data_IF_348595055067
#
_entry.id   IF_348595055067
#
_cell.length_a   1.000
_cell.length_b   1.000
_cell.length_c   1.000
_cell.angle_alpha   90.00
_cell.angle_beta   90.00
_cell.angle_gamma   90.00
#
_symmetry.space_group_name_H-M   'P 1'
#
loop_
_entity.id
_entity.type
_entity.pdbx_description
1 polymer ?
#
# COMPACT_ATOMS: atom_id res chain seq x y z
N UNK A 1 34.23 52.12 19.51
CA UNK A 1 35.03 52.02 20.72
C UNK A 1 33.85 50.52 21.15
N UNK A 2 35.02 50.39 22.23
CA UNK A 2 35.49 48.93 22.54
C UNK A 2 34.56 48.06 23.98
N UNK A 3 34.95 46.87 23.72
CA UNK A 3 35.14 45.70 24.70
C UNK A 3 34.64 45.14 25.98
N UNK A 4 33.97 44.16 26.09
CA UNK A 4 34.37 43.95 27.55
C UNK A 4 34.20 42.37 27.63
N UNK A 5 35.41 41.48 27.95
CA UNK A 5 35.38 40.04 28.13
C UNK A 5 35.15 40.12 29.69
N UNK A 6 34.45 38.96 29.84
CA UNK A 6 34.66 38.31 31.46
C UNK A 6 34.66 36.98 31.29
N UNK A 7 36.27 36.13 31.45
CA UNK A 7 36.04 35.15 32.11
C UNK A 7 35.60 34.61 33.22
N UNK A 8 34.44 33.46 32.94
CA UNK A 8 34.63 32.28 34.75
C UNK A 8 35.13 30.86 34.29
N UNK A 9 35.66 30.92 35.08
CA UNK A 9 36.06 29.45 36.03
C UNK A 9 35.37 27.81 35.41
N UNK A 10 36.49 27.51 35.27
CA UNK A 10 36.23 26.03 35.14
C UNK A 10 36.06 25.38 36.91
N UNK A 11 34.99 24.81 37.11
CA UNK A 11 35.13 23.54 38.08
C UNK A 11 35.05 22.11 37.38
N UNK A 12 36.13 21.30 37.89
CA UNK A 12 36.18 19.83 37.74
C UNK A 12 35.77 19.06 38.78
N UNK A 13 34.61 18.41 38.98
CA UNK A 13 34.08 17.52 39.36
C UNK A 13 34.35 15.86 39.03
N UNK A 14 35.37 15.69 39.33
CA UNK A 14 34.96 13.81 39.50
C UNK A 14 34.43 13.24 40.47
N UNK A 15 33.77 12.09 39.87
CA UNK A 15 33.00 10.95 40.86
C UNK A 15 32.68 9.84 39.52
N UNK A 16 33.62 9.41 40.44
CA UNK A 16 34.00 7.66 40.33
C UNK A 16 33.08 6.67 39.61
N UNK A 17 33.86 6.08 38.52
CA UNK A 17 33.45 4.95 38.38
C UNK A 17 32.88 3.26 39.26
N UNK A 18 31.67 3.40 39.04
CA UNK A 18 31.51 2.02 39.42
C UNK A 18 31.58 0.85 38.38
N UNK A 19 31.88 0.25 37.81
CA UNK A 19 31.76 -0.63 36.62
C UNK A 19 30.68 -1.92 36.94
N UNK A 20 30.20 -2.55 36.00
CA UNK A 20 28.90 -3.25 35.86
C UNK A 20 29.65 -4.36 36.57
N UNK A 21 29.04 -5.63 37.52
CA UNK A 21 29.70 -6.96 37.70
C UNK A 21 28.56 -7.89 36.61
N UNK A 22 30.04 -8.26 35.77
CA UNK A 22 29.60 -9.27 35.28
C UNK A 22 29.44 -10.90 35.96
N UNK A 23 27.77 -11.21 35.73
CA UNK A 23 27.27 -12.51 35.84
C UNK A 23 27.51 -13.36 35.20
N UNK A 24 28.15 -14.72 35.42
CA UNK A 24 28.56 -15.88 34.55
C UNK A 24 27.67 -16.40 33.96
N UNK A 25 27.93 -17.14 32.73
CA UNK A 25 27.46 -17.51 31.38
C UNK A 25 27.21 -18.57 31.44
N UNK A 26 25.98 -19.44 31.94
CA UNK A 26 25.66 -20.75 31.85
C UNK A 26 24.99 -21.28 30.37
N UNK A 27 25.73 -22.04 29.42
CA UNK A 27 25.22 -22.71 28.07
C UNK A 27 23.53 -23.36 28.50
N UNK A 28 22.88 -23.64 28.15
CA UNK A 28 21.60 -24.18 28.09
C UNK A 28 21.44 -24.92 26.93
N UNK A 29 21.60 -26.26 27.56
CA UNK A 29 21.41 -27.33 26.60
C UNK A 29 20.45 -27.05 25.33
N UNK A 30 20.30 -28.08 24.46
CA UNK A 30 19.22 -28.10 23.42
C UNK A 30 17.99 -29.19 23.49
N UNK A 31 16.81 -28.65 23.72
CA UNK A 31 15.85 -29.21 24.08
C UNK A 31 15.03 -30.08 22.55
N UNK A 32 15.97 -30.85 22.47
CA UNK A 32 15.56 -32.20 21.35
C UNK A 32 14.70 -33.20 21.29
N UNK A 33 14.33 -33.71 22.50
CA UNK A 33 13.43 -34.12 22.68
C UNK A 33 11.92 -34.13 23.28
N UNK A 34 10.80 -33.65 22.59
CA UNK A 34 9.46 -33.74 22.78
C UNK A 34 8.67 -33.72 21.11
N UNK A 35 8.87 -34.40 20.38
CA UNK A 35 7.64 -34.90 19.34
C UNK A 35 7.87 -36.07 19.09
N UNK A 36 7.39 -37.03 19.59
CA UNK A 36 7.18 -38.38 19.30
C UNK A 36 5.82 -38.95 19.80
N UNK A 37 5.24 -38.75 20.67
CA UNK A 37 4.38 -39.01 21.29
C UNK A 37 2.42 -38.51 20.72
N UNK A 38 2.37 -38.25 19.32
CA UNK A 38 1.33 -37.59 19.03
C UNK A 38 0.86 -38.47 17.93
N UNK A 39 1.20 -39.46 16.95
CA UNK A 39 1.45 -39.89 15.92
C UNK A 39 0.15 -40.95 15.91
N UNK A 40 -0.07 -41.92 16.83
CA UNK A 40 -0.31 -43.46 16.89
C UNK A 40 -1.70 -43.71 17.48
N UNK A 41 -2.90 -42.97 17.15
CA UNK A 41 -4.09 -42.72 17.39
C UNK A 41 -5.26 -42.16 16.29
N UNK A 42 -4.79 -42.55 15.29
CA UNK A 42 -5.76 -42.51 14.48
C UNK A 42 -6.09 -43.37 13.19
N UNK A 43 -5.99 -44.86 12.99
CA UNK A 43 -6.37 -45.37 12.59
C UNK A 43 -6.96 -46.65 12.83
N UNK A 44 -8.21 -46.65 12.86
CA UNK A 44 -9.12 -47.47 12.54
C UNK A 44 -10.78 -46.97 11.63
N UNK A 45 -10.68 -47.68 10.72
CA UNK A 45 -11.81 -48.14 10.43
C UNK A 45 -13.14 -47.49 9.81
N UNK A 46 -13.56 -47.41 8.79
CA UNK A 46 -15.12 -47.39 8.65
C UNK A 46 -15.35 -47.84 7.28
N UNK A 47 -16.22 -48.81 7.25
CA UNK A 47 -16.76 -49.45 5.84
C UNK A 47 -17.39 -48.93 5.05
N UNK A 48 -17.29 -48.68 3.39
CA UNK A 48 -18.43 -48.77 2.64
C UNK A 48 -19.81 -49.24 2.85
N UNK A 49 -20.55 -48.65 2.21
CA UNK A 49 -21.84 -49.69 1.36
C UNK A 49 -21.93 -48.76 0.03
N UNK A 50 -21.72 -50.00 -0.70
CA UNK A 50 -22.43 -49.83 -2.00
C UNK A 50 -23.84 -50.14 -1.92
N UNK A 51 -24.21 -48.94 -2.85
CA UNK A 51 -25.72 -49.12 -3.14
C UNK A 51 -25.83 -48.46 -4.83
N UNK A 52 -26.06 -49.44 -5.47
CA UNK A 52 -26.84 -49.60 -6.63
C UNK A 52 -28.12 -49.19 -7.00
N UNK A 53 -29.33 -48.46 -7.52
CA UNK A 53 -30.53 -48.26 -7.86
C UNK A 53 -30.55 -46.73 -8.61
N UNK A 54 -30.20 -47.41 -10.13
CA UNK A 54 -31.10 -46.57 -11.14
C UNK A 54 -32.70 -46.43 -10.95
N UNK A 55 -33.12 -44.84 -10.96
CA UNK A 55 -34.46 -44.48 -11.46
C UNK A 55 -34.21 -43.23 -11.73
N UNK A 56 -35.20 -43.29 -13.34
CA UNK A 56 -35.38 -42.69 -14.06
C UNK A 56 -36.26 -41.27 -13.19
N UNK A 57 -36.20 -39.96 -13.46
CA UNK A 57 -37.12 -39.16 -13.28
C UNK A 57 -37.46 -38.12 -14.14
N UNK A 58 -38.12 -38.17 -15.12
CA UNK A 58 -38.43 -36.61 -15.78
C UNK A 58 -38.49 -35.47 -14.37
N UNK A 59 -37.86 -34.41 -15.19
CA UNK A 59 -38.04 -33.17 -14.21
C UNK A 59 -38.50 -31.84 -15.16
N UNK A 60 -39.37 -31.59 -15.14
CA UNK A 60 -39.90 -30.33 -15.53
C UNK A 60 -39.30 -29.15 -15.58
N UNK A 61 -39.05 -28.42 -16.60
CA UNK A 61 -37.76 -27.23 -16.19
C UNK A 61 -38.51 -25.99 -16.10
N UNK A 62 -39.16 -25.69 -15.28
CA UNK A 62 -38.88 -24.03 -14.94
C UNK A 62 -37.89 -22.85 -15.03
N UNK A 63 -37.83 -22.50 -15.79
CA UNK A 63 -37.44 -20.99 -16.35
C UNK A 63 -37.68 -20.13 -15.02
N UNK A 64 -36.36 -20.19 -14.59
CA UNK A 64 -36.14 -19.11 -13.52
C UNK A 64 -35.41 -17.95 -14.25
N UNK A 65 -35.79 -16.87 -13.84
CA UNK A 65 -35.29 -15.74 -14.45
C UNK A 65 -34.55 -15.55 -13.92
N UNK A 66 -33.26 -15.51 -14.44
CA UNK A 66 -31.66 -15.23 -13.75
C UNK A 66 -31.83 -13.76 -13.67
N UNK A 67 -31.49 -13.51 -12.01
CA UNK A 67 -31.57 -12.01 -11.54
C UNK A 67 -29.84 -12.14 -11.77
N UNK A 68 -29.58 -11.25 -12.39
CA UNK A 68 -28.01 -10.83 -12.21
C UNK A 68 -27.33 -10.52 -11.06
N UNK A 69 -26.85 -11.59 -10.13
CA UNK A 69 -26.39 -11.76 -9.16
C UNK A 69 -24.63 -11.64 -10.23
N UNK A 70 -23.98 -10.56 -9.02
CA UNK A 70 -22.57 -10.30 -9.35
C UNK A 70 -22.19 -11.51 -9.33
N UNK A 71 -20.82 -12.17 -9.91
CA UNK A 71 -20.38 -13.01 -9.59
C UNK A 71 -19.19 -13.48 -8.99
N UNK A 72 -19.70 -13.30 -7.49
CA UNK A 72 -18.88 -13.58 -6.39
C UNK A 72 -19.47 -15.08 -5.81
N UNK A 73 -19.17 -16.45 -6.59
CA UNK A 73 -19.74 -17.57 -6.40
C UNK A 73 -18.24 -18.14 -5.62
N UNK A 74 -19.17 -18.59 -4.77
CA UNK A 74 -17.99 -19.33 -4.10
C UNK A 74 -16.99 -20.87 -4.69
N UNK A 75 -15.86 -19.63 -5.15
CA UNK A 75 -14.89 -20.60 -5.29
C UNK A 75 -14.54 -21.75 -4.49
N UNK A 76 -14.79 -22.89 -4.74
CA UNK A 76 -13.52 -24.08 -4.57
C UNK A 76 -12.58 -24.13 -3.93
N UNK A 77 -11.91 -22.84 -3.47
CA UNK A 77 -10.50 -23.03 -3.60
C UNK A 77 -9.65 -24.52 -3.50
N UNK A 78 -8.60 -24.01 -4.19
CA UNK A 78 -7.85 -25.79 -4.41
C UNK A 78 -7.26 -26.06 -2.77
N UNK A 79 -7.42 -26.54 -2.51
CA UNK A 79 -7.28 -27.34 -1.02
C UNK A 79 -5.58 -27.01 -1.53
N UNK A 80 -4.92 -26.53 -1.60
CA UNK A 80 -3.25 -26.06 -1.09
C UNK A 80 -2.47 -26.72 -0.01
N UNK A 81 -1.70 -27.21 -0.41
CA UNK A 81 -0.89 -28.00 0.58
C UNK A 81 -0.84 -27.84 2.03
N UNK A 82 -1.11 -27.65 3.18
CA UNK A 82 -0.70 -26.57 4.49
C UNK A 82 0.71 -26.18 4.26
N UNK A 83 1.58 -26.96 3.74
CA UNK A 83 3.16 -26.83 3.87
C UNK A 83 3.86 -25.97 3.05
N UNK A 84 2.60 -25.56 1.84
CA UNK A 84 2.78 -24.16 0.68
C UNK A 84 2.32 -22.87 1.43
N UNK A 85 1.71 -22.86 2.41
CA UNK A 85 0.89 -21.91 2.57
C UNK A 85 1.90 -20.90 3.23
N UNK A 86 2.74 -20.94 3.62
CA UNK A 86 3.46 -19.94 4.33
C UNK A 86 3.90 -18.17 4.09
N UNK A 87 3.44 -17.70 4.38
CA UNK A 87 3.40 -16.10 3.49
C UNK A 87 5.26 -15.70 3.89
N UNK A 88 5.55 -14.79 3.16
CA UNK A 88 6.90 -14.30 3.52
C UNK A 88 7.88 -14.33 4.66
N UNK A 89 8.84 -14.68 5.04
CA UNK A 89 9.03 -13.90 5.79
C UNK A 89 9.60 -12.65 5.57
N UNK A 90 9.93 -11.90 7.06
CA UNK A 90 10.53 -10.41 6.72
C UNK A 90 11.62 -10.52 5.98
N UNK A 91 12.94 -11.44 5.70
CA UNK A 91 14.07 -12.04 5.15
C UNK A 91 13.60 -12.14 3.70
N UNK A 92 12.45 -12.92 3.09
CA UNK A 92 12.51 -12.85 2.22
C UNK A 92 11.22 -11.72 1.64
N UNK A 93 11.00 -11.17 1.99
CA UNK A 93 9.98 -10.03 2.02
C UNK A 93 10.97 -8.68 0.92
N UNK A 94 11.89 -8.85 2.05
CA UNK A 94 13.06 -7.44 1.49
C UNK A 94 14.47 -8.12 0.91
N UNK A 95 13.97 -9.37 1.30
CA UNK A 95 15.54 -10.02 -0.24
C UNK A 95 14.63 -10.08 -1.36
N UNK A 96 13.85 -9.88 -1.40
CA UNK A 96 13.14 -10.06 -3.15
C UNK A 96 13.69 -9.43 -4.11
N UNK A 97 14.21 -9.66 -5.52
CA UNK A 97 14.75 -9.01 -6.52
C UNK A 97 13.90 -8.26 -6.68
N UNK A 98 12.70 -8.06 -6.72
CA UNK A 98 11.94 -6.61 -7.78
C UNK A 98 11.93 -5.89 -6.95
N UNK A 99 11.58 -6.04 -5.45
CA UNK A 99 11.60 -5.01 -4.47
C UNK A 99 12.93 -4.50 -4.59
N UNK A 100 14.30 -5.05 -4.04
CA UNK A 100 15.61 -4.37 -4.24
C UNK A 100 15.65 -3.59 -5.66
N UNK A 101 15.85 -4.18 -6.88
CA UNK A 101 15.71 -3.89 -8.19
C UNK A 101 15.67 -2.41 -8.37
N UNK A 102 13.82 -2.34 -7.65
CA UNK A 102 12.95 -1.39 -7.71
C UNK A 102 13.65 0.16 -6.82
N UNK A 103 13.65 -0.57 -5.72
CA UNK A 103 14.20 0.44 -4.72
C UNK A 103 15.39 1.06 -4.91
N UNK A 104 16.39 0.25 -5.78
CA UNK A 104 17.90 0.72 -6.20
C UNK A 104 17.64 1.44 -7.28
N UNK A 105 16.77 1.53 -8.11
CA UNK A 105 16.58 2.02 -9.03
C UNK A 105 15.73 3.30 -9.14
N UNK A 106 14.65 3.46 -8.18
CA UNK A 106 13.98 5.08 -7.95
C UNK A 106 15.39 5.66 -7.25
N UNK A 107 16.04 5.28 -5.98
CA UNK A 107 17.01 5.64 -5.86
C UNK A 107 18.42 6.49 -6.44
N UNK A 108 18.72 5.99 -7.51
CA UNK A 108 19.72 6.03 -8.09
C UNK A 108 18.84 7.09 -8.94
N UNK A 109 18.22 7.11 -9.70
CA UNK A 109 17.29 7.65 -11.10
C UNK A 109 17.39 8.85 -10.00
N UNK A 110 16.70 9.00 -8.37
CA UNK A 110 16.73 10.30 -7.78
C UNK A 110 17.94 10.81 -7.56
N UNK A 111 18.71 10.48 -7.23
CA UNK A 111 20.26 10.96 -7.06
C UNK A 111 21.00 11.20 -8.41
N UNK A 112 20.79 11.26 -9.81
CA UNK A 112 21.23 11.53 -10.97
C UNK A 112 20.07 12.92 -11.36
N UNK A 113 18.86 12.75 -11.23
CA UNK A 113 17.97 14.14 -11.70
C UNK A 113 18.85 14.89 -10.56
N UNK A 114 18.96 14.60 -9.14
CA UNK A 114 19.26 15.94 -7.95
C UNK A 114 20.74 16.33 -8.58
N UNK A 115 21.89 15.98 -9.30
CA UNK A 115 23.14 16.11 -9.29
C UNK A 115 22.89 17.09 -10.61
N UNK A 116 22.51 16.39 -11.69
CA UNK A 116 21.53 16.91 -13.43
C UNK A 116 21.12 18.27 -13.19
N UNK A 117 20.09 18.40 -12.02
CA UNK A 117 19.35 19.72 -11.94
C UNK A 117 20.34 20.63 -10.96
N UNK A 118 20.96 19.88 -10.23
CA UNK A 118 21.99 20.60 -9.21
C UNK A 118 22.68 21.48 -10.28
N UNK A 119 23.54 21.07 -10.88
CA UNK A 119 24.39 21.01 -11.79
C UNK A 119 24.20 22.24 -13.03
N UNK A 120 22.82 22.25 -12.84
CA UNK A 120 22.39 23.03 -14.54
C UNK A 120 21.63 24.38 -13.99
N UNK A 121 21.95 25.75 -13.79
CA UNK A 121 21.91 26.99 -13.48
C UNK A 121 20.39 27.15 -14.22
N UNK A 122 20.09 27.16 -15.18
CA UNK A 122 19.90 27.45 -16.45
C UNK A 122 18.17 26.70 -16.47
N UNK A 123 18.52 25.48 -15.61
CA UNK A 123 17.34 24.42 -15.52
C UNK A 123 16.15 25.30 -14.94
N UNK A 124 14.51 24.86 -15.07
CA UNK A 124 13.68 25.37 -14.02
C UNK A 124 13.66 25.09 -12.60
N UNK A 125 14.35 23.70 -12.93
CA UNK A 125 14.32 22.53 -11.24
C UNK A 125 15.13 23.03 -10.75
N UNK A 126 16.67 24.09 -11.23
CA UNK A 126 17.59 24.31 -10.23
C UNK A 126 17.27 24.86 -8.82
N UNK A 127 15.90 25.46 -8.92
CA UNK A 127 15.88 25.97 -7.28
C UNK A 127 15.12 25.22 -5.90
N UNK A 128 14.96 23.75 -6.74
CA UNK A 128 14.64 22.60 -5.50
C UNK A 128 14.81 21.70 -6.86
N UNK A 129 16.06 21.22 -6.81
CA UNK A 129 16.90 20.06 -7.54
C UNK A 129 16.00 18.52 -7.03
N UNK A 130 15.80 18.45 -5.30
CA UNK A 130 15.96 17.14 -4.92
C UNK A 130 14.27 17.07 -4.95
N UNK A 131 13.62 17.69 -4.80
CA UNK A 131 12.11 17.67 -5.33
C UNK A 131 11.77 17.09 -6.57
N UNK A 132 12.44 17.96 -8.07
CA UNK A 132 12.31 16.80 -8.86
C UNK A 132 13.08 15.98 -9.10
N UNK A 133 14.09 15.75 -8.31
CA UNK A 133 14.29 14.10 -8.37
C UNK A 133 13.64 13.15 -7.44
N UNK A 134 12.63 13.61 -6.78
CA UNK A 134 11.78 12.77 -5.81
C UNK A 134 10.50 12.34 -7.27
N UNK A 135 10.06 13.67 -7.77
CA UNK A 135 8.61 13.58 -8.53
C UNK A 135 9.13 12.38 -9.77
N UNK A 136 10.15 12.53 -10.13
CA UNK A 136 10.30 11.98 -11.50
C UNK A 136 10.24 9.96 -11.64
N UNK A 137 10.67 9.40 -10.32
CA UNK A 137 11.26 8.26 -10.17
C UNK A 137 9.53 7.73 -9.52
N UNK A 138 8.34 8.51 -8.76
CA UNK A 138 7.78 8.61 -8.29
C UNK A 138 6.41 8.16 -9.42
N UNK A 139 6.43 9.28 -10.02
CA UNK A 139 5.66 9.40 -10.96
C UNK A 139 5.58 7.92 -12.18
N UNK A 140 6.96 7.52 -13.03
CA UNK A 140 7.14 6.71 -13.34
C UNK A 140 6.84 5.45 -12.52
N UNK A 141 7.05 4.92 -11.17
CA UNK A 141 6.68 4.17 -10.17
C UNK A 141 5.03 3.81 -9.94
N UNK A 142 4.52 5.86 -10.60
CA UNK A 142 2.67 5.33 -9.74
C UNK A 142 1.93 5.09 -11.18
N UNK A 143 3.12 5.32 -12.53
CA UNK A 143 2.38 5.31 -13.99
C UNK A 143 2.76 3.14 -14.27
N UNK A 144 3.46 2.90 -13.60
CA UNK A 144 3.73 0.93 -14.03
C UNK A 144 2.24 0.71 -12.65
N UNK A 145 2.15 1.54 -11.57
CA UNK A 145 1.22 1.09 -10.37
C UNK A 145 -0.42 1.09 -11.20
N UNK A 146 -0.22 2.35 -11.76
CA UNK A 146 -1.91 2.31 -12.35
C UNK A 146 -2.21 1.43 -13.94
N UNK A 147 -1.38 1.44 -14.48
CA UNK A 147 -1.29 0.40 -15.75
C UNK A 147 -1.77 -0.74 -15.55
N UNK A 148 -0.37 -1.27 -14.39
CA UNK A 148 -0.65 -3.03 -14.33
C UNK A 148 -1.71 -3.08 -13.81
N UNK A 149 -1.87 -2.60 -12.42
CA UNK A 149 -3.07 -2.76 -11.64
C UNK A 149 -4.11 -2.71 -12.28
N UNK A 150 -4.71 -1.89 -13.46
CA UNK A 150 -5.94 -1.33 -13.91
C UNK A 150 -5.65 -2.63 -14.89
N UNK A 151 -4.62 -2.97 -15.65
CA UNK A 151 -4.96 -4.17 -16.86
C UNK A 151 -5.35 -5.68 -16.50
N UNK A 152 -4.77 -5.77 -14.95
CA UNK A 152 -5.25 -7.45 -14.00
C UNK A 152 -6.61 -7.30 -13.91
N UNK A 153 -6.75 -5.74 -13.12
CA UNK A 153 -8.69 -5.71 -12.43
C UNK A 153 -9.52 -5.63 -13.89
N UNK A 154 -9.52 -4.99 -15.30
CA UNK A 154 -9.95 -5.33 -15.83
C UNK A 154 -9.85 -6.86 -17.17
N UNK A 155 -8.87 -6.96 -17.13
CA UNK A 155 -8.66 -8.26 -18.49
C UNK A 155 -8.06 -9.97 -17.97
N UNK A 156 -8.01 -9.72 -16.41
CA UNK A 156 -7.28 -10.98 -16.08
C UNK A 156 -8.40 -11.95 -15.67
N UNK A 157 -8.75 -12.66 -16.57
CA UNK A 157 -9.75 -13.63 -15.67
C UNK A 157 -9.17 -14.73 -14.73
N UNK A 158 -7.89 -15.01 -14.70
CA UNK A 158 -7.52 -15.77 -13.18
C UNK A 158 -7.08 -15.08 -12.67
N UNK A 159 -7.43 -13.71 -12.11
CA UNK A 159 -7.36 -12.87 -10.83
C UNK A 159 -8.70 -13.03 -10.39
N UNK A 160 -10.05 -12.65 -11.29
CA UNK A 160 -10.99 -12.90 -10.95
C UNK A 160 -11.29 -14.32 -9.68
N UNK A 161 -10.94 -15.33 -10.39
CA UNK A 161 -11.60 -16.86 -9.92
C UNK A 161 -10.59 -16.91 -8.79
N UNK A 162 -9.71 -15.83 -8.20
CA UNK A 162 -8.89 -16.03 -6.85
C UNK A 162 -10.00 -16.36 -5.83
N UNK A 163 -9.50 -16.84 -4.29
CA UNK A 163 -10.43 -16.34 -3.01
C UNK A 163 -9.93 -14.85 -3.20
N UNK A 164 -11.00 -14.65 -2.35
CA UNK A 164 -10.49 -13.03 -2.30
C UNK A 164 -9.89 -12.36 -0.96
N UNK A 165 -9.52 -12.94 0.01
CA UNK A 165 -9.13 -13.13 1.17
C UNK A 165 -7.16 -13.93 0.86
N UNK A 166 -7.74 -15.57 0.68
CA UNK A 166 -6.04 -16.39 0.43
C UNK A 166 -5.79 -16.68 -0.63
N UNK A 167 -6.30 -16.32 -1.53
CA UNK A 167 -6.07 -16.19 -3.12
C UNK A 167 -4.39 -15.85 -3.42
N UNK A 168 -3.98 -16.09 -4.36
CA UNK A 168 -2.39 -15.86 -4.43
C UNK A 168 -2.74 -15.93 -5.46
N UNK A 169 -1.86 -14.56 -6.31
CA UNK A 169 -2.06 -14.22 -8.28
C UNK A 169 -0.50 -13.49 -8.03
N UNK A 170 0.18 -14.07 -9.44
CA UNK A 170 1.71 -13.41 -8.87
C UNK A 170 1.47 -11.56 -9.73
N UNK A 171 0.88 -11.03 -10.43
CA UNK A 171 0.46 -10.11 -10.53
C UNK A 171 -0.07 -8.80 -9.82
N UNK A 172 -0.56 -9.55 -8.55
CA UNK A 172 -0.95 -9.12 -7.08
C UNK A 172 0.43 -9.02 -5.92
N UNK A 173 0.94 -10.09 -6.49
CA UNK A 173 2.05 -10.08 -5.32
C UNK A 173 3.09 -9.29 -5.98
N UNK A 174 3.23 -8.65 -7.41
CA UNK A 174 4.10 -8.12 -8.02
C UNK A 174 4.16 -6.47 -7.53
N UNK A 175 2.38 -6.10 -8.05
CA UNK A 175 1.75 -5.35 -7.12
C UNK A 175 2.49 -4.54 -5.76
N UNK A 176 2.13 -5.22 -4.68
CA UNK A 176 2.57 -5.41 -3.40
C UNK A 176 3.85 -4.96 -3.36
N UNK A 177 4.62 -5.66 -3.68
CA UNK A 177 6.33 -5.94 -3.62
C UNK A 177 6.70 -4.48 -4.28
N UNK A 178 6.17 -3.61 -5.73
CA UNK A 178 6.00 -2.12 -6.28
C UNK A 178 5.93 -1.21 -4.75
N UNK A 179 4.69 -1.59 -4.69
CA UNK A 179 4.32 -0.74 -3.53
C UNK A 179 4.99 -0.52 -2.29
N UNK A 180 5.95 -1.41 -1.49
CA UNK A 180 6.79 -1.84 -0.32
C UNK A 180 7.82 -1.30 -1.07
N UNK A 181 8.26 -0.84 -2.21
CA UNK A 181 9.88 -0.70 -3.00
C UNK A 181 8.97 1.02 -2.96
N UNK A 182 8.06 1.76 -3.67
CA UNK A 182 7.64 2.86 -3.51
C UNK A 182 7.58 3.66 -1.94
N UNK A 183 6.70 2.75 -1.12
CA UNK A 183 6.33 3.13 -0.01
C UNK A 183 8.22 3.04 0.99
N UNK A 184 9.03 2.38 0.56
CA UNK A 184 10.39 2.42 1.47
C UNK A 184 11.31 3.41 1.09
N UNK A 185 11.59 4.01 -0.29
CA UNK A 185 11.59 5.28 -0.91
C UNK A 185 11.22 6.43 -0.48
N UNK A 186 9.73 6.80 -0.38
CA UNK A 186 9.06 7.85 -0.36
C UNK A 186 8.74 8.75 0.88
N UNK A 187 8.51 7.13 2.27
CA UNK A 187 8.59 7.57 3.06
C UNK A 187 9.63 8.36 4.00
N UNK A 188 10.63 7.90 3.93
CA UNK A 188 12.07 9.01 4.27
C UNK A 188 12.19 10.21 3.51
N UNK A 189 12.31 10.06 2.10
CA UNK A 189 12.46 11.06 1.25
C UNK A 189 11.50 12.52 1.87
N UNK A 190 10.20 12.31 2.01
CA UNK A 190 9.31 13.09 2.48
C UNK A 190 9.86 13.42 3.69
N UNK A 191 10.41 12.75 4.83
CA UNK A 191 10.59 13.40 5.62
C UNK A 191 12.15 14.01 5.80
N UNK A 192 12.41 13.92 5.12
CA UNK A 192 14.01 14.45 4.35
C UNK A 192 13.66 16.02 3.76
N UNK A 193 12.23 15.99 2.87
CA UNK A 193 11.97 17.23 1.76
C UNK A 193 11.05 18.05 3.45
N UNK A 194 11.44 19.08 3.38
CA UNK A 194 10.54 20.24 4.76
C UNK A 194 8.92 19.88 3.87
N UNK A 195 8.74 20.39 2.33
CA UNK A 195 7.56 20.74 2.06
C UNK A 195 6.61 19.42 1.72
N UNK A 196 7.30 18.05 1.51
CA UNK A 196 7.03 16.97 2.04
C UNK A 196 6.12 16.15 3.17
N UNK A 197 6.57 17.18 4.52
CA UNK A 197 6.42 16.80 5.87
C UNK A 197 5.14 16.52 6.11
N UNK A 198 4.11 16.80 5.42
CA UNK A 198 2.58 17.12 5.75
C UNK A 198 2.65 15.59 6.34
N UNK A 199 1.96 15.52 7.93
CA UNK A 199 1.55 14.65 8.86
C UNK A 199 0.59 13.28 7.89
N UNK A 200 -0.55 14.20 7.44
CA UNK A 200 -1.49 13.17 6.75
C UNK A 200 -0.48 12.55 5.65
N UNK A 201 0.00 12.84 5.02
CA UNK A 201 1.02 12.21 4.04
C UNK A 201 1.70 11.17 4.77
N UNK A 202 2.27 11.80 5.76
CA UNK A 202 3.62 10.78 6.30
C UNK A 202 2.78 8.97 7.01
N UNK A 203 1.65 9.84 7.11
CA UNK A 203 0.85 8.82 7.88
C UNK A 203 0.39 7.79 7.29
N UNK A 204 -0.23 8.08 6.13
CA UNK A 204 -0.82 7.54 4.89
C UNK A 204 0.27 6.63 4.35
N UNK A 205 1.21 7.28 3.88
CA UNK A 205 2.45 6.24 3.38
C UNK A 205 2.89 5.48 4.35
N UNK A 206 2.78 5.49 5.48
CA UNK A 206 3.29 4.74 7.25
C UNK A 206 2.02 3.43 7.07
N UNK A 207 1.18 4.03 6.52
CA UNK A 207 0.31 3.29 6.67
C UNK A 207 -0.05 2.10 5.74
N UNK A 208 0.20 2.48 4.16
CA UNK A 208 0.15 2.14 3.10
C UNK A 208 1.39 0.98 3.14
N UNK A 209 2.82 1.11 3.81
CA UNK A 209 3.76 0.75 3.93
C UNK A 209 3.65 -0.66 4.95
N UNK A 210 2.91 -0.51 5.35
CA UNK A 210 2.62 -1.58 6.90
C UNK A 210 1.63 -2.88 6.43
N UNK A 211 0.68 -2.08 5.38
CA UNK A 211 -0.58 -3.34 4.57
C UNK A 211 0.57 -3.93 3.83
N UNK A 212 1.17 -3.47 2.98
CA UNK A 212 1.95 -4.00 1.81
C UNK A 212 2.66 -5.50 2.41
N UNK A 213 3.77 -4.94 3.60
CA UNK A 213 4.36 -5.87 4.59
C UNK A 213 3.13 -6.71 5.10
N UNK A 214 2.35 -6.63 5.77
CA UNK A 214 1.32 -7.61 6.24
C UNK A 214 1.12 -8.16 5.29
N UNK A 215 0.36 -7.96 4.36
CA UNK A 215 -0.02 -8.73 2.95
C UNK A 215 0.83 -9.61 2.28
N UNK A 216 2.01 -9.25 2.08
CA UNK A 216 3.28 -10.00 2.07
C UNK A 216 3.36 -10.98 2.98
N UNK A 217 3.59 -10.77 4.19
CA UNK A 217 3.57 -11.70 5.35
C UNK A 217 2.81 -12.78 5.72
N UNK A 218 1.26 -12.48 5.53
CA UNK A 218 0.65 -13.37 5.87
C UNK A 218 -0.28 -13.97 4.24
N UNK A 219 -0.03 -13.95 3.24
CA UNK A 219 -0.37 -13.86 2.03
C UNK A 219 -1.55 -13.87 1.69
N UNK A 220 -2.22 -12.34 2.38
CA UNK A 220 -3.47 -12.50 2.27
C UNK A 220 -3.95 -10.90 1.89
N UNK A 221 -5.30 -10.85 1.03
CA UNK A 221 -5.94 -10.05 0.59
C UNK A 221 -5.29 -9.06 -1.14
N UNK A 222 -4.33 -10.09 -1.45
CA UNK A 222 -3.86 -10.10 -2.65
C UNK A 222 -5.11 -9.35 -3.90
N UNK A 223 -6.19 -10.01 -3.53
CA UNK A 223 -7.21 -9.50 -4.70
C UNK A 223 -7.29 -8.27 -4.46
N UNK A 224 -7.90 -7.70 -3.07
CA UNK A 224 -7.99 -6.24 -2.95
C UNK A 224 -6.47 -5.10 -2.91
N UNK A 225 -5.48 -6.02 -2.94
CA UNK A 225 -3.89 -5.07 -3.08
C UNK A 225 -4.20 -4.63 -4.34
N UNK A 226 -4.41 -5.56 -5.78
CA UNK A 226 -4.86 -5.00 -7.40
C UNK A 226 -5.46 -3.97 -6.94
N UNK A 227 -6.50 -3.43 -6.98
CA UNK A 227 -7.34 -2.21 -6.44
C UNK A 227 -7.01 -0.69 -5.39
N UNK A 228 -6.30 -1.63 -4.37
CA UNK A 228 -6.14 -0.03 -3.42
C UNK A 228 -4.95 0.00 -3.45
N UNK A 229 -4.00 -0.82 -4.30
CA UNK A 229 -2.57 -0.05 -4.73
C UNK A 229 -2.01 -0.03 -5.95
N UNK A 230 -3.18 -0.32 -6.67
CA UNK A 230 -3.21 -0.45 -7.99
C UNK A 230 -4.04 0.71 -9.50
N UNK A 231 -5.34 0.09 -8.84
CA UNK A 231 -6.27 0.65 -9.89
C UNK A 231 -6.53 2.07 -9.43
N UNK A 232 -5.96 2.15 -8.21
CA UNK A 232 -6.34 3.68 -7.82
C UNK A 232 -4.88 4.78 -7.95
N UNK A 233 -4.15 3.99 -8.40
CA UNK A 233 -3.26 4.91 -8.92
C UNK A 233 -3.03 5.57 -10.51
N UNK A 234 -4.24 5.64 -10.72
CA UNK A 234 -4.91 6.08 -12.30
C UNK A 234 -4.67 7.45 -12.14
N UNK A 235 -5.36 8.21 -11.04
CA UNK A 235 -5.18 9.31 -10.52
C UNK A 235 -3.88 10.33 -10.41
N UNK A 236 -3.30 9.19 -10.18
CA UNK A 236 -1.86 9.80 -9.42
C UNK A 236 -0.51 10.40 -10.53
N UNK A 237 -0.48 10.16 -11.78
CA UNK A 237 0.09 10.62 -12.54
C UNK A 237 -0.33 11.76 -12.88
N UNK A 238 -1.50 11.95 -13.18
CA UNK A 238 -2.09 13.72 -13.69
C UNK A 238 -1.72 14.60 -11.95
N UNK A 239 -2.51 14.27 -10.63
CA UNK A 239 -1.80 15.19 -9.45
C UNK A 239 -0.20 15.14 -9.44
N UNK A 240 0.73 13.91 -10.15
CA UNK A 240 2.54 14.94 -10.07
C UNK A 240 2.66 15.64 -10.79
N UNK A 241 1.65 16.17 -11.96
CA UNK A 241 2.41 17.15 -13.24
C UNK A 241 1.28 18.36 -12.65
N UNK A 242 0.35 18.18 -11.63
CA UNK A 242 -0.18 19.48 -11.21
C UNK A 242 0.82 19.88 -10.29
N UNK A 243 1.37 18.74 -8.95
CA UNK A 243 2.29 18.97 -8.19
C UNK A 243 3.67 20.02 -8.66
N UNK A 244 3.83 19.34 -9.75
CA UNK A 244 5.19 19.88 -10.42
C UNK A 244 5.02 21.19 -10.80
N UNK A 245 3.72 21.32 -11.31
CA UNK A 245 3.71 22.68 -11.54
C UNK A 245 3.63 23.56 -10.77
N UNK A 246 2.81 23.62 -9.79
CA UNK A 246 2.64 24.14 -8.46
C UNK A 246 4.18 24.72 -7.54
N UNK A 247 5.14 23.62 -8.18
CA UNK A 247 6.29 24.06 -6.85
C UNK A 247 7.28 24.25 -7.91
N UNK A 248 6.96 24.83 -9.46
CA UNK A 248 7.80 25.44 -10.45
C UNK A 248 7.09 26.23 -11.41
N UNK A 249 6.60 27.38 -11.21
CA UNK A 249 5.75 28.20 -11.33
C UNK A 249 5.95 28.40 -13.07
N UNK A 250 7.19 28.61 -13.20
CA UNK A 250 8.28 29.01 -14.74
C UNK A 250 7.39 27.58 -15.71
N UNK A 251 7.39 26.77 -14.80
CA UNK A 251 7.01 24.94 -15.95
C UNK A 251 5.12 25.46 -15.96
N UNK A 252 4.31 25.57 -14.96
CA UNK A 252 3.33 26.10 -15.27
C UNK A 252 2.87 27.41 -16.02
N UNK A 253 3.66 28.66 -16.05
CA UNK A 253 3.61 29.48 -16.94
C UNK A 253 3.71 29.17 -18.73
N UNK A 254 4.97 27.85 -18.78
CA UNK A 254 5.19 27.61 -19.99
C UNK A 254 4.30 26.52 -20.74
N UNK A 255 3.46 25.73 -19.58
CA UNK A 255 2.45 24.87 -20.23
C UNK A 255 1.17 24.85 -19.52
N UNK A 256 1.02 26.24 -19.81
CA UNK A 256 -0.94 26.26 -18.89
C UNK A 256 -1.65 25.43 -19.27
N UNK A 257 -2.02 25.26 -20.59
CA UNK A 257 -2.80 24.14 -21.27
C UNK A 257 -2.68 23.04 -20.60
N UNK A 258 -1.68 21.93 -20.38
CA UNK A 258 -1.50 20.93 -20.38
C UNK A 258 -1.27 20.95 -18.24
N UNK A 259 -1.14 21.77 -17.63
CA UNK A 259 -1.93 21.75 -16.55
C UNK A 259 -3.09 21.60 -16.11
N UNK A 260 -3.91 22.79 -16.64
CA UNK A 260 -5.15 22.81 -16.65
C UNK A 260 -6.19 21.27 -17.19
N UNK A 261 -5.34 20.87 -17.94
CA UNK A 261 -6.17 19.11 -18.38
C UNK A 261 -5.69 18.46 -17.29
N UNK A 262 -4.23 18.00 -17.01
CA UNK A 262 -4.04 17.33 -15.54
C UNK A 262 -5.26 17.78 -14.32
N UNK A 263 -5.09 18.89 -14.17
CA UNK A 263 -6.30 19.29 -13.04
C UNK A 263 -7.91 18.77 -13.16
N UNK A 264 -8.11 18.74 -14.48
CA UNK A 264 -9.55 18.61 -14.86
C UNK A 264 -9.53 16.98 -15.36
N UNK A 265 -8.25 16.00 -15.56
CA UNK A 265 -8.46 14.68 -15.64
C UNK A 265 -7.81 13.86 -14.17
N UNK A 266 -7.33 14.63 -13.47
CA UNK A 266 -6.57 14.21 -11.73
C UNK A 266 -8.30 14.07 -11.35
N UNK A 267 -9.41 15.41 -11.43
CA UNK A 267 -10.68 15.44 -10.64
C UNK A 267 -11.29 14.25 -10.95
N UNK A 268 -11.49 14.27 -12.40
CA UNK A 268 -12.45 13.15 -13.06
C UNK A 268 -11.46 11.70 -12.63
N UNK A 269 -10.69 11.26 -12.64
CA UNK A 269 -10.29 10.32 -12.31
C UNK A 269 -10.56 9.32 -10.53
N UNK A 270 -9.78 10.62 -10.33
CA UNK A 270 -9.88 10.78 -8.44
C UNK A 270 -11.26 9.98 -8.18
N UNK A 271 -12.47 10.65 -8.91
CA UNK A 271 -13.73 10.26 -8.54
C UNK A 271 -14.27 9.21 -8.59
N UNK A 272 -13.98 8.94 -10.14
CA UNK A 272 -13.91 7.83 -10.68
C UNK A 272 -13.54 6.09 -9.78
N UNK A 273 -12.04 6.45 -9.14
CA UNK A 273 -11.45 5.20 -8.97
C UNK A 273 -11.53 5.41 -7.52
N UNK A 274 -11.56 6.37 -6.71
CA UNK A 274 -11.17 6.29 -5.42
C UNK A 274 -12.50 6.91 -4.17
N UNK A 275 -13.33 7.43 -5.29
CA UNK A 275 -14.85 7.45 -4.51
C UNK A 275 -15.69 6.41 -5.15
N UNK A 276 -16.28 6.50 -6.50
CA UNK A 276 -17.36 5.72 -7.26
C UNK A 276 -16.86 4.46 -6.93
N UNK A 277 -15.40 3.79 -7.15
CA UNK A 277 -15.07 2.53 -7.45
C UNK A 277 -14.59 2.07 -6.05
N UNK A 278 -14.08 2.90 -5.07
CA UNK A 278 -13.46 2.84 -3.55
C UNK A 278 -14.99 2.21 -3.26
N UNK A 279 -16.22 2.72 -2.79
CA UNK A 279 -16.81 2.62 -2.24
C UNK A 279 -17.57 0.60 -2.24
N UNK A 280 -17.53 0.67 -2.99
CA UNK A 280 -17.97 -1.28 -3.40
C UNK A 280 -16.73 -2.17 -3.20
N UNK A 281 -15.42 -1.93 -3.54
CA UNK A 281 -14.39 -2.55 -2.88
C UNK A 281 -14.23 -2.50 -1.81
N UNK A 282 -14.52 -1.65 -0.88
CA UNK A 282 -14.64 -1.70 0.12
C UNK A 282 -15.34 -2.29 0.96
N UNK A 283 -16.15 -2.23 0.79
CA UNK A 283 -17.70 -3.17 0.74
C UNK A 283 -17.42 -4.68 1.56
N UNK A 284 -16.74 -5.21 0.27
CA UNK A 284 -16.40 -6.31 0.18
C UNK A 284 -15.28 -6.79 0.71
N UNK A 285 -14.48 -5.62 0.58
CA UNK A 285 -13.27 -5.73 1.50
C UNK A 285 -13.29 -5.73 3.11
N UNK A 286 -14.24 -5.40 3.91
CA UNK A 286 -15.06 -5.27 5.17
C UNK A 286 -15.39 -6.14 5.44
N UNK A 287 -16.55 -6.47 4.46
CA UNK A 287 -17.47 -7.98 4.93
C UNK A 287 -15.98 -9.10 5.01
N UNK A 288 -15.11 -9.03 4.36
CA UNK A 288 -13.98 -10.57 4.56
C UNK A 288 -13.22 -10.00 5.52
N UNK A 289 -13.00 -9.17 5.74
CA UNK A 289 -11.81 -8.33 7.10
C UNK A 289 -12.66 -9.02 8.49
N UNK A 290 -13.84 -8.65 8.62
CA UNK A 290 -14.76 -8.44 9.98
C UNK A 290 -14.84 -10.14 9.88
N UNK A 291 -14.99 -11.13 8.97
CA UNK A 291 -15.45 -12.55 8.83
C UNK A 291 -14.03 -13.35 9.49
N UNK A 292 -13.12 -12.83 8.83
CA UNK A 292 -11.53 -13.07 9.05
C UNK A 292 -11.35 -13.30 10.94
N UNK A 293 -11.83 -11.88 11.31
CA UNK A 293 -11.78 -10.99 12.82
C UNK A 293 -12.42 -11.83 13.87
N UNK A 294 -13.87 -12.73 13.26
CA UNK A 294 -14.47 -12.95 14.30
C UNK A 294 -14.36 -14.85 13.90
N UNK A 295 -13.91 -15.07 13.15
CA UNK A 295 -13.97 -16.46 12.61
C UNK A 295 -12.58 -16.99 12.91
N UNK A 296 -12.42 -18.62 13.15
CA UNK A 296 -11.21 -19.17 13.26
C UNK A 296 -10.50 -19.11 11.77
N UNK A 297 -10.43 -18.89 10.72
CA UNK A 297 -9.92 -19.12 9.59
C UNK A 297 -8.70 -18.10 9.81
N UNK A 298 -8.34 -17.23 10.08
CA UNK A 298 -7.64 -16.65 10.58
C UNK A 298 -6.27 -17.68 11.15
N UNK A 299 -6.58 -18.25 12.34
CA UNK A 299 -5.72 -18.73 13.05
C UNK A 299 -4.79 -20.13 11.82
N UNK A 300 -5.91 -20.82 11.22
CA UNK A 300 -5.44 -22.13 10.52
C UNK A 300 -4.53 -21.13 9.88
N UNK A 301 -4.05 -20.26 9.01
CA UNK A 301 -3.24 -19.62 8.28
C UNK A 301 -2.63 -19.27 9.43
N UNK A 302 -1.97 -19.05 10.98
CA UNK A 302 -1.09 -18.89 11.72
C UNK A 302 -1.23 -16.83 11.64
N UNK A 303 -2.59 -16.08 11.35
CA UNK A 303 -2.68 -15.42 11.49
C UNK A 303 -3.32 -14.08 12.76
N UNK A 304 -2.70 -13.17 13.50
CA UNK A 304 -3.15 -13.36 14.84
C UNK A 304 -4.39 -11.81 14.77
N UNK A 305 -5.42 -12.22 15.11
CA UNK A 305 -6.29 -11.42 15.36
C UNK A 305 -6.45 -9.82 15.14
N UNK A 306 -4.79 -9.42 15.44
CA UNK A 306 -4.85 -7.84 15.77
C UNK A 306 -4.20 -7.86 14.06
N UNK A 307 -3.98 -8.57 13.27
CA UNK A 307 -3.75 -8.37 11.47
C UNK A 307 -5.16 -7.84 11.22
N UNK A 308 -6.54 -8.68 11.28
CA UNK A 308 -7.44 -8.20 10.17
C UNK A 308 -7.75 -6.96 11.09
N UNK A 309 -7.71 -6.89 12.56
CA UNK A 309 -8.13 -5.78 13.36
C UNK A 309 -7.42 -4.20 12.61
N UNK A 310 -6.29 -4.51 12.46
CA UNK A 310 -5.10 -3.45 12.00
C UNK A 310 -5.31 -3.12 10.97
N UNK A 311 -6.34 -4.12 9.50
CA UNK A 311 -6.46 -3.48 8.26
C UNK A 311 -7.68 -3.22 8.48
N UNK A 312 -8.54 -3.67 8.97
CA UNK A 312 -10.08 -2.54 9.44
C UNK A 312 -9.83 -1.01 9.49
N UNK A 313 -9.06 -1.16 10.67
CA UNK A 313 -8.29 0.31 11.03
C UNK A 313 -7.79 1.17 9.82
N UNK A 314 -7.05 0.67 9.85
CA UNK A 314 -6.02 1.33 9.23
C UNK A 314 -6.87 1.96 7.12
N UNK A 315 -8.07 0.61 6.81
CA UNK A 315 -8.06 1.19 5.73
C UNK A 315 -10.01 2.16 5.86
N UNK A 316 -10.26 2.09 7.34
CA UNK A 316 -11.04 3.05 7.61
C UNK A 316 -10.35 4.64 7.74
N UNK A 317 -8.77 4.82 8.48
CA UNK A 317 -8.54 5.50 8.27
C UNK A 317 -8.07 5.98 6.66
N UNK A 318 -7.57 5.67 5.82
CA UNK A 318 -7.69 6.24 4.32
C UNK A 318 -9.08 6.14 3.93
N UNK A 319 -10.24 5.46 3.87
CA UNK A 319 -11.55 5.69 3.64
C UNK A 319 -11.66 7.24 3.99
N UNK A 320 -11.73 7.56 5.14
CA UNK A 320 -11.40 9.12 5.90
C UNK A 320 -11.00 10.33 4.99
N UNK A 321 -9.44 9.97 4.68
CA UNK A 321 -8.49 10.66 3.63
C UNK A 321 -9.38 10.73 2.40
N UNK A 322 -9.52 9.55 1.33
CA UNK A 322 -10.28 9.62 0.26
C UNK A 322 -11.39 10.83 0.08
N UNK A 323 -12.27 10.76 0.90
CA UNK A 323 -13.23 11.79 1.41
C UNK A 323 -13.35 12.73 1.47
N UNK A 324 -11.98 13.51 2.58
CA UNK A 324 -11.50 14.20 2.91
C UNK A 324 -10.95 15.17 1.33
N UNK A 325 -9.76 14.50 0.74
CA UNK A 325 -9.94 14.86 -0.74
C UNK A 325 -10.47 15.03 -1.52
N UNK A 326 -11.62 14.62 -1.77
CA UNK A 326 -12.85 14.34 -2.56
C UNK A 326 -13.46 15.75 -2.32
N UNK A 327 -13.40 16.15 -1.03
CA UNK A 327 -14.14 17.02 -0.49
C UNK A 327 -13.15 18.81 -1.23
N UNK A 328 -11.85 18.69 -0.79
CA UNK A 328 -11.55 18.87 -1.21
C UNK A 328 -11.24 19.71 -2.76
N UNK A 329 -11.06 18.73 -3.47
CA UNK A 329 -11.03 19.02 -5.06
C UNK A 329 -12.63 18.75 -5.14
N UNK A 330 -13.25 18.40 -5.04
CA UNK A 330 -14.88 19.77 -5.43
C UNK A 330 -15.12 21.37 -4.78
N UNK A 331 -14.20 21.23 -3.85
CA UNK A 331 -14.21 22.86 -3.38
C UNK A 331 -13.33 23.43 -4.32
N UNK A 332 -12.39 22.96 -5.06
CA UNK A 332 -11.10 23.61 -5.83
C UNK A 332 -11.94 23.45 -7.31
N UNK A 333 -12.76 22.37 -7.68
CA UNK A 333 -13.52 22.69 -9.13
C UNK A 333 -14.62 23.88 -8.86
N UNK A 334 -15.59 24.44 -7.85
CA UNK A 334 -16.51 24.87 -7.43
C UNK A 334 -16.08 26.51 -7.79
N UNK A 335 -15.13 26.15 -7.40
CA UNK A 335 -14.19 27.96 -6.80
C UNK A 335 -13.99 28.16 -8.35
N UNK A 336 -12.97 27.29 -9.12
CA UNK A 336 -13.11 27.52 -10.71
C UNK A 336 -14.07 27.90 -11.38
N UNK A 337 -14.97 27.00 -11.07
CA UNK A 337 -16.34 26.94 -12.19
C UNK A 337 -17.14 28.86 -11.95
N UNK A 338 -17.42 29.39 -10.24
CA UNK A 338 -18.46 30.21 -10.10
C UNK A 338 -16.76 31.58 -10.37
N UNK A 339 -15.83 31.27 -10.72
CA UNK A 339 -14.84 32.63 -10.59
C UNK A 339 -14.85 32.99 -9.38
N UNK A 340 -14.39 32.39 -8.46
CA UNK A 340 -14.60 33.16 -6.86
C UNK A 340 -12.88 33.25 -6.82
N UNK A 341 -12.28 34.39 -6.93
CA UNK A 341 -10.66 34.82 -6.94
C UNK A 341 -10.15 34.31 -5.52
N UNK A 342 -11.52 34.53 -4.48
CA UNK A 342 -10.84 34.55 -2.72
C UNK A 342 -10.71 33.50 -2.70
N UNK A 343 -11.28 32.40 -2.84
CA UNK A 343 -11.66 30.73 -2.68
C UNK A 343 -10.10 30.59 -3.08
N UNK A 344 -9.91 30.92 -4.57
CA UNK A 344 -8.90 30.40 -5.33
C UNK A 344 -7.24 30.72 -4.46
N UNK A 345 -7.06 32.27 -4.17
CA UNK A 345 -6.29 32.99 -3.49
C UNK A 345 -5.96 32.20 -1.55
N UNK A 346 -6.85 31.49 -1.21
CA UNK A 346 -6.91 30.93 0.31
C UNK A 346 -6.52 29.21 -0.12
N UNK A 347 -7.08 28.61 -1.22
CA UNK A 347 -6.54 27.19 -1.43
C UNK A 347 -5.04 27.14 -1.99
N UNK A 348 -4.62 28.10 -2.59
CA UNK A 348 -2.51 28.52 -3.11
C UNK A 348 -1.84 28.63 -1.77
N UNK A 349 -3.22 28.92 -0.77
CA UNK A 349 -1.81 29.16 0.53
C UNK A 349 -2.07 28.43 1.84
N UNK A 350 -3.11 27.37 1.59
CA UNK A 350 -3.06 25.65 2.55
C UNK A 350 -2.87 25.21 1.61
N UNK A 351 -2.50 25.18 0.41
CA UNK A 351 -1.74 23.83 -0.47
C UNK A 351 -0.48 24.00 -0.46
#
# INVERSE_FOLDING_TARGET
PPINSSSVHRRTHSTGAAGPRQLPWHPREPATRRASWLHSRYRRATPQPSCNSSRHRRDTRIKKTDRATMPFGKSKAPIVDPDEWYGKSLGETFGNRHFQLQLVAMMGLHAALYYYFKGNPKSAFHANPNKMGHYVPFLIAFQFMAVYGTYIWLTDTDFHSIDATWGYHPGAETILFSMLAIQSYDTPISLCIPELRQITFVLHHAVVLSLSILSLRYRAFYYYAVYFLGVIELSSPFLAVVDAARDYPKIADKYPITNEICRVMFAIVFYIVRIFGWFPVSYCFWRDALYLLFNSDAAMHQMPKWVPAFWLFTHGFLTCLQVWWGYLILKAVYAMATGDEEARKNEAKNA
#
